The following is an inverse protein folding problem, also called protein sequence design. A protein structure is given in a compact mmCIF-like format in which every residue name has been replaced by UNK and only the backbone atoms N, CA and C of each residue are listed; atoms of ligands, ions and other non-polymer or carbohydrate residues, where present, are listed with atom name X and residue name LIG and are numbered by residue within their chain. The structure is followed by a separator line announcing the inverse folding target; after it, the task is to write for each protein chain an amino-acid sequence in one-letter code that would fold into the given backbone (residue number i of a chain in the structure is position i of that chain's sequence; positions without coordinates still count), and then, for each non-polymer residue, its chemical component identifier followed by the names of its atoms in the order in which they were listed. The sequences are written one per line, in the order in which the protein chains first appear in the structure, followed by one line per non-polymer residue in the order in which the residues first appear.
data_IF_657529897792
#
_entry.id   IF_657529897792
#
_cell.length_a   1.000
_cell.length_b   1.000
_cell.length_c   1.000
_cell.angle_alpha   90.00
_cell.angle_beta   90.00
_cell.angle_gamma   90.00
#
_symmetry.space_group_name_H-M   'P 1'
#
loop_
_entity.id
_entity.type
_entity.pdbx_description
1 polymer ?
#
# COMPACT_ATOMS: atom_id res chain seq x y z
N UNK A 1 -11.01 -28.21 2.45
CA UNK A 1 -10.95 -27.19 3.56
C UNK A 1 -9.37 -26.76 3.87
N UNK A 2 -9.32 -25.91 2.98
CA UNK A 2 -7.54 -25.53 2.80
C UNK A 2 -7.83 -24.05 4.89
N UNK A 3 -6.76 -24.52 5.31
CA UNK A 3 -6.30 -24.27 6.67
C UNK A 3 -6.17 -23.06 6.19
N UNK A 4 -6.76 -22.07 6.92
CA UNK A 4 -6.59 -20.32 6.97
C UNK A 4 -5.40 -20.14 7.63
N UNK A 5 -4.25 -19.93 6.16
CA UNK A 5 -3.43 -19.61 7.16
C UNK A 5 -3.11 -18.01 7.90
N UNK A 6 -3.24 -18.23 8.97
CA UNK A 6 -3.25 -17.06 10.22
C UNK A 6 -1.69 -16.41 10.06
N UNK A 7 -1.75 -14.52 9.74
CA UNK A 7 -1.15 -14.14 9.45
C UNK A 7 -0.34 -13.30 10.76
N UNK A 8 1.18 -13.44 11.47
CA UNK A 8 1.22 -13.05 12.67
C UNK A 8 1.20 -11.32 12.11
N UNK A 9 1.74 -10.43 13.97
CA UNK A 9 1.48 -8.88 13.48
C UNK A 9 2.70 -8.40 12.78
N UNK A 10 2.71 -7.44 12.01
CA UNK A 10 3.30 -6.80 11.34
C UNK A 10 4.72 -5.58 12.75
N UNK A 11 5.71 -6.60 12.36
CA UNK A 11 6.76 -5.56 13.63
C UNK A 11 7.50 -4.74 13.06
N UNK A 12 8.82 -4.16 13.60
CA UNK A 12 9.57 -3.42 13.10
C UNK A 12 10.58 -3.88 12.62
N UNK A 13 11.12 -5.42 13.05
CA UNK A 13 11.83 -5.95 11.42
C UNK A 13 11.01 -6.20 10.18
N UNK A 14 9.78 -5.70 10.04
CA UNK A 14 9.55 -6.22 8.81
C UNK A 14 9.43 -5.01 7.89
N UNK A 15 9.89 -3.57 8.28
CA UNK A 15 10.48 -2.69 7.56
C UNK A 15 11.41 -2.98 6.68
N UNK A 16 11.97 -3.40 6.82
CA UNK A 16 13.35 -3.80 5.42
C UNK A 16 12.69 -4.37 4.27
N UNK A 17 12.47 -5.46 4.86
CA UNK A 17 11.46 -6.51 3.55
C UNK A 17 10.43 -5.24 2.47
N UNK A 18 9.85 -5.13 3.69
CA UNK A 18 8.86 -4.58 2.86
C UNK A 18 8.69 -3.12 1.96
N UNK A 19 10.32 -2.42 2.40
CA UNK A 19 10.25 -1.07 1.44
C UNK A 19 11.42 -1.92 -0.02
N UNK A 20 12.18 -2.84 0.91
CA UNK A 20 12.94 -3.94 -0.61
C UNK A 20 11.70 -3.79 -1.39
N UNK A 21 10.42 -4.33 -1.05
CA UNK A 21 9.45 -4.97 -2.25
C UNK A 21 9.15 -3.95 -2.78
N UNK A 22 8.56 -2.79 -2.33
CA UNK A 22 8.48 -1.31 -2.91
C UNK A 22 9.70 -1.04 -3.88
N UNK A 23 10.91 -1.24 -3.05
CA UNK A 23 11.93 -0.70 -4.24
C UNK A 23 12.21 -1.53 -5.29
N UNK A 24 11.78 -3.01 -5.41
CA UNK A 24 11.76 -3.63 -6.37
C UNK A 24 10.94 -3.96 -6.98
N UNK A 25 9.28 -3.38 -6.88
CA UNK A 25 8.42 -3.05 -7.65
C UNK A 25 8.51 -1.68 -8.57
N UNK A 26 9.39 -0.57 -8.19
CA UNK A 26 9.23 0.92 -8.09
C UNK A 26 7.92 1.38 -8.28
N UNK A 27 7.87 1.41 -7.23
CA UNK A 27 6.23 1.95 -6.69
C UNK A 27 6.87 2.74 -5.50
N UNK A 28 7.47 3.56 -5.23
CA UNK A 28 8.09 4.61 -4.79
C UNK A 28 7.06 5.85 -4.68
N UNK A 29 6.87 6.12 -5.92
CA UNK A 29 5.97 7.82 -6.21
C UNK A 29 4.87 7.04 -6.12
N UNK A 30 3.91 6.15 -6.47
CA UNK A 30 2.82 5.69 -5.92
C UNK A 30 2.57 5.43 -4.66
N UNK A 31 3.31 5.04 -3.96
CA UNK A 31 3.42 4.87 -2.34
C UNK A 31 3.33 6.28 -1.82
N UNK A 32 4.33 6.82 -2.15
CA UNK A 32 4.26 8.42 -1.52
C UNK A 32 2.75 9.17 -1.87
N UNK A 33 2.57 9.41 -3.14
CA UNK A 33 1.32 10.08 -3.46
C UNK A 33 0.20 9.26 -2.72
N UNK A 34 -0.24 7.90 -2.64
CA UNK A 34 -0.94 7.01 -1.96
C UNK A 34 -1.07 8.09 -0.17
N UNK A 35 0.37 7.70 0.44
CA UNK A 35 0.46 8.26 1.64
C UNK A 35 0.02 9.64 1.77
N UNK A 36 0.44 10.49 0.79
CA UNK A 36 -0.01 12.16 0.80
C UNK A 36 -1.37 12.25 1.26
N UNK A 37 -1.93 11.08 0.07
CA UNK A 37 -3.42 11.63 0.13
C UNK A 37 -4.87 11.14 1.16
N UNK A 38 -4.06 9.95 1.46
CA UNK A 38 -4.59 9.40 3.10
C UNK A 38 -4.35 9.79 4.34
N UNK A 39 -3.28 10.85 4.45
CA UNK A 39 -3.07 10.95 5.65
C UNK A 39 -3.02 12.90 5.89
N UNK A 40 -3.18 13.39 4.37
CA UNK A 40 -2.72 14.96 4.51
C UNK A 40 -4.64 15.68 4.70
N UNK A 41 -5.67 14.67 5.03
CA UNK A 41 -6.94 14.92 5.60
C UNK A 41 -6.72 14.85 7.37
N UNK A 42 -5.34 15.52 8.03
CA UNK A 42 -5.34 15.67 9.11
C UNK A 42 -4.51 16.95 9.24
N UNK A 43 -4.82 18.01 8.83
CA UNK A 43 -4.43 19.18 9.81
C UNK A 43 -3.45 19.49 9.02
N UNK A 44 -1.79 19.40 8.68
CA UNK A 44 -0.66 20.05 8.19
C UNK A 44 -0.08 19.11 6.81
N UNK A 45 -0.17 19.80 5.92
CA UNK A 45 1.42 20.00 4.89
C UNK A 45 1.87 21.00 5.26
N UNK A 46 3.37 21.26 4.95
CA UNK A 46 4.08 22.77 4.98
C UNK A 46 3.75 23.49 3.77
N UNK A 47 3.37 23.19 2.78
CA UNK A 47 3.21 23.59 1.38
C UNK A 47 1.91 24.27 1.81
N UNK A 48 0.68 24.06 2.86
CA UNK A 48 -0.33 24.98 2.72
C UNK A 48 -0.69 25.95 4.30
N UNK A 49 0.83 26.58 4.49
CA UNK A 49 0.69 27.87 5.32
C UNK A 49 -0.30 29.16 5.04
N UNK A 50 -0.92 29.29 3.51
CA UNK A 50 -1.04 30.11 3.59
C UNK A 50 -2.83 30.07 3.11
N UNK A 51 -3.84 31.08 3.88
CA UNK A 51 -5.01 31.45 3.19
C UNK A 51 -6.69 30.66 3.52
N UNK A 52 -6.63 31.34 4.52
CA UNK A 52 -8.21 31.38 5.09
C UNK A 52 -8.34 30.42 4.72
N UNK A 53 -9.52 29.41 5.91
CA UNK A 53 -10.91 28.36 5.68
C UNK A 53 -12.01 29.18 4.99
N UNK A 54 -12.18 29.22 3.64
CA UNK A 54 -13.19 29.27 3.20
C UNK A 54 -14.13 27.78 3.12
N UNK A 55 -15.31 27.94 3.87
CA UNK A 55 -16.57 26.99 3.03
C UNK A 55 -16.79 26.63 2.18
N UNK A 56 -15.94 25.42 1.53
CA UNK A 56 -16.11 24.94 0.21
C UNK A 56 -18.21 24.89 0.02
N UNK A 57 -18.47 25.62 -0.82
CA UNK A 57 -20.00 25.35 -1.27
C UNK A 57 -20.18 24.11 -2.12
N UNK A 58 -21.31 23.49 -2.13
CA UNK A 58 -21.87 22.10 -2.56
C UNK A 58 -21.39 21.73 -4.36
N UNK A 59 -21.21 22.40 -5.29
CA UNK A 59 -20.49 22.67 -6.15
C UNK A 59 -18.71 22.50 -6.07
N UNK A 60 -18.14 23.40 -5.48
CA UNK A 60 -17.03 22.96 -5.02
C UNK A 60 -16.40 22.06 -4.56
N UNK A 61 -17.10 20.79 -3.40
CA UNK A 61 -17.10 20.20 -2.99
C UNK A 61 -17.28 19.01 -4.10
N UNK A 62 -18.50 18.61 -4.92
CA UNK A 62 -18.36 17.96 -5.84
C UNK A 62 -17.23 17.74 -6.98
N UNK A 63 -16.75 18.75 -7.34
CA UNK A 63 -15.89 18.98 -7.98
C UNK A 63 -14.58 18.53 -7.46
N UNK A 64 -14.12 19.05 -6.34
CA UNK A 64 -12.88 18.03 -5.70
C UNK A 64 -13.02 16.72 -5.03
N UNK A 65 -13.85 16.08 -4.82
CA UNK A 65 -14.55 14.65 -4.90
C UNK A 65 -14.34 13.78 -6.19
N UNK A 66 -14.61 14.76 -7.73
CA UNK A 66 -14.62 14.29 -8.82
C UNK A 66 -12.65 14.19 -9.34
N UNK A 67 -12.17 15.19 -8.92
CA UNK A 67 -11.14 15.28 -9.06
C UNK A 67 -9.93 14.62 -8.05
N UNK A 68 -10.52 14.27 -7.11
CA UNK A 68 -9.94 13.16 -6.11
C UNK A 68 -10.39 11.36 -6.96
N UNK A 69 -11.31 11.43 -7.39
CA UNK A 69 -11.53 10.14 -7.92
C UNK A 69 -10.37 9.94 -9.46
N UNK A 70 -11.13 10.82 -10.22
CA UNK A 70 -9.70 10.81 -11.12
C UNK A 70 -8.51 10.66 -11.01
N UNK A 71 -7.85 11.47 -10.11
CA UNK A 71 -6.78 11.27 -8.95
C UNK A 71 -6.32 10.25 -9.14
N UNK A 72 -6.96 9.21 -8.24
CA UNK A 72 -7.37 8.01 -7.63
C UNK A 72 -7.54 6.83 -8.89
N UNK A 73 -8.07 6.91 -10.05
CA UNK A 73 -7.78 5.80 -10.69
C UNK A 73 -6.57 6.68 -11.33
N UNK A 74 -5.76 7.57 -11.92
CA UNK A 74 -4.65 7.58 -12.57
C UNK A 74 -3.49 6.95 -11.30
N UNK A 75 -3.49 6.82 -10.47
CA UNK A 75 -2.83 6.19 -9.68
C UNK A 75 -2.49 4.77 -9.12
N UNK A 76 -4.37 4.25 -9.50
CA UNK A 76 -4.53 3.04 -9.45
C UNK A 76 -4.10 2.03 -10.88
N UNK A 77 -4.20 2.76 -11.94
CA UNK A 77 -3.58 2.31 -13.57
C UNK A 77 -2.02 2.51 -13.55
N UNK A 78 -1.46 3.64 -13.35
CA UNK A 78 -0.04 3.73 -13.04
C UNK A 78 0.77 2.16 -11.97
N UNK A 79 0.16 2.28 -10.91
CA UNK A 79 0.53 1.26 -9.98
C UNK A 79 0.30 -0.34 -10.78
N UNK A 80 -0.62 -0.33 -11.38
CA UNK A 80 -1.24 -1.26 -12.52
C UNK A 80 -0.31 -1.75 -12.90
N UNK A 81 -0.04 -0.98 -13.75
CA UNK A 81 1.19 -1.36 -14.80
C UNK A 81 2.75 -0.96 -14.35
N UNK A 82 3.37 -0.74 -13.37
CA UNK A 82 4.32 -1.05 -12.67
C UNK A 82 4.28 -1.90 -12.52
N UNK A 83 3.24 -2.71 -11.47
CA UNK A 83 3.36 -4.05 -10.81
C UNK A 83 3.74 -5.08 -11.94
N UNK A 84 2.49 -4.85 -12.84
CA UNK A 84 2.90 -5.52 -13.92
C UNK A 84 4.44 -6.07 -14.44
N UNK A 85 4.70 -4.68 -14.50
CA UNK A 85 6.55 -4.53 -15.04
C UNK A 85 7.55 -5.31 -14.16
N UNK A 86 7.27 -5.24 -12.99
CA UNK A 86 8.44 -5.46 -12.10
C UNK A 86 8.04 -6.78 -11.00
N UNK A 87 6.60 -7.02 -11.20
CA UNK A 87 6.24 -8.08 -10.18
C UNK A 87 7.01 -9.10 -10.03
N UNK A 88 7.50 -9.99 -11.21
CA UNK A 88 8.73 -10.53 -11.57
C UNK A 88 10.02 -10.71 -10.31
N UNK A 89 10.25 -9.32 -10.61
CA UNK A 89 11.60 -9.08 -9.64
C UNK A 89 11.06 -9.24 -7.92
N UNK A 90 10.12 -8.45 -7.57
CA UNK A 90 9.51 -8.71 -6.36
C UNK A 90 8.69 -10.42 -5.98
N UNK A 91 8.60 -11.11 -6.56
CA UNK A 91 7.61 -12.35 -6.26
C UNK A 91 8.39 -12.98 -5.34
N UNK A 92 9.40 -13.51 -5.59
CA UNK A 92 10.13 -14.44 -4.63
C UNK A 92 10.20 -13.32 -3.49
N UNK A 93 10.57 -12.38 -3.31
CA UNK A 93 10.37 -11.54 -1.12
C UNK A 93 8.98 -11.45 -1.15
N UNK A 94 8.23 -11.50 -1.79
CA UNK A 94 6.72 -11.40 -1.11
C UNK A 94 6.37 -12.72 -1.13
N UNK A 95 6.82 -13.54 -1.90
CA UNK A 95 6.36 -15.16 -1.15
C UNK A 95 7.04 -15.45 -0.35
N UNK A 96 8.60 -15.25 -0.07
CA UNK A 96 9.26 -15.07 1.74
C UNK A 96 8.68 -14.62 2.52
N UNK A 97 7.93 -13.46 2.34
CA UNK A 97 7.33 -12.66 3.21
C UNK A 97 5.90 -13.00 3.91
N UNK A 98 5.21 -13.42 2.74
CA UNK A 98 4.12 -14.27 2.93
C UNK A 98 4.47 -15.67 3.93
N UNK A 99 5.43 -16.01 3.30
CA UNK A 99 5.91 -17.43 4.14
C UNK A 99 6.21 -16.89 5.95
N UNK A 100 6.75 -15.92 6.02
CA UNK A 100 7.16 -15.46 7.04
C UNK A 100 6.13 -15.05 7.94
N UNK A 101 4.95 -14.59 7.26
CA UNK A 101 3.91 -13.64 8.20
C UNK A 101 3.19 -14.84 8.55
N UNK A 102 3.17 -16.22 8.13
CA UNK A 102 2.32 -17.40 7.71
C UNK A 102 3.25 -18.50 8.73
N UNK A 103 4.69 -18.63 9.43
CA UNK A 103 5.00 -19.36 9.72
C UNK A 103 5.20 -20.96 8.82
N UNK A 104 5.03 -20.32 7.33
CA UNK A 104 5.00 -20.92 6.25
C UNK A 104 5.87 -21.42 5.73
N UNK A 105 6.21 -21.92 4.35
CA UNK A 105 7.58 -22.03 3.60
C UNK A 105 7.13 -21.52 2.29
N UNK A 106 7.95 -20.72 1.48
CA UNK A 106 7.57 -20.52 0.21
C UNK A 106 7.01 -21.24 -1.14
N UNK A 107 7.66 -22.32 -1.09
CA UNK A 107 6.88 -23.63 -1.45
C UNK A 107 5.73 -23.93 -1.54
N UNK A 108 5.26 -23.70 -0.03
CA UNK A 108 3.72 -23.70 0.19
C UNK A 108 3.05 -22.90 -0.13
N UNK A 109 3.15 -21.30 -0.11
CA UNK A 109 3.14 -19.68 -0.83
C UNK A 109 2.43 -20.26 -2.01
N UNK A 110 3.80 -20.63 -2.87
CA UNK A 110 3.80 -20.77 -3.69
C UNK A 110 2.63 -21.60 -4.46
N UNK A 111 2.35 -23.02 -4.10
CA UNK A 111 1.65 -23.99 -3.87
C UNK A 111 0.18 -23.93 -4.06
N UNK A 112 -0.24 -22.40 -3.07
CA UNK A 112 -1.66 -22.24 -3.12
C UNK A 112 -2.00 -22.33 -4.12
N UNK A 113 -3.58 -22.31 -4.73
CA UNK A 113 -4.62 -22.51 -5.82
C UNK A 113 -4.65 -20.64 -5.52
N UNK A 114 -5.41 -20.10 -6.95
CA UNK A 114 -5.48 -18.74 -7.04
C UNK A 114 -6.40 -17.97 -6.37
N UNK A 115 -7.15 -18.76 -5.45
CA UNK A 115 -8.24 -17.95 -4.75
C UNK A 115 -7.42 -18.05 -3.20
N UNK A 116 -6.72 -18.95 -2.62
CA UNK A 116 -6.25 -18.61 -1.17
C UNK A 116 -4.91 -17.84 -1.75
N UNK A 117 -4.31 -18.09 -2.79
CA UNK A 117 -2.74 -16.93 -2.38
C UNK A 117 -3.69 -15.45 -2.72
N UNK A 118 -4.64 -14.75 -3.39
CA UNK A 118 -5.42 -13.41 -3.54
C UNK A 118 -6.16 -13.70 -2.41
N UNK A 119 -6.72 -13.82 -1.81
CA UNK A 119 -6.97 -14.17 -0.21
C UNK A 119 -6.05 -13.71 0.93
N UNK A 120 -5.14 -14.67 0.24
CA UNK A 120 -3.72 -14.25 1.46
C UNK A 120 -3.21 -13.20 1.36
N UNK A 121 -2.88 -12.29 0.35
CA UNK A 121 -2.36 -10.87 -0.18
C UNK A 121 -3.66 -9.87 0.14
N UNK A 122 -5.09 -10.27 -0.11
CA UNK A 122 -6.18 -9.65 0.64
C UNK A 122 -6.07 -9.76 2.36
N UNK A 123 -5.72 -10.38 3.04
CA UNK A 123 -5.83 -11.07 4.13
C UNK A 123 -4.64 -9.29 4.80
N UNK A 124 -3.00 -9.58 4.65
CA UNK A 124 -2.11 -8.65 4.47
C UNK A 124 -2.36 -7.00 4.40
N UNK A 125 -3.20 -6.58 3.25
CA UNK A 125 -3.49 -5.65 2.64
C UNK A 125 -4.64 -5.07 4.01
N UNK A 126 -5.57 -5.92 4.33
CA UNK A 126 -6.19 -5.35 5.87
C UNK A 126 -5.40 -5.26 7.22
N UNK A 127 -4.45 -5.51 7.17
CA UNK A 127 -3.45 -5.45 8.42
C UNK A 127 -3.49 -3.93 8.44
N UNK A 128 -3.50 -3.26 10.29
CA UNK A 128 -4.11 -2.49 10.50
C UNK A 128 -2.69 -1.45 10.70
N UNK A 129 -1.63 -2.45 11.06
CA UNK A 129 -0.30 -2.00 11.10
C UNK A 129 0.32 -1.51 9.62
N UNK A 130 -0.28 -1.58 8.65
CA UNK A 130 0.19 -1.15 7.48
C UNK A 130 0.30 0.68 7.14
N UNK A 131 -1.13 1.12 8.06
CA UNK A 131 -1.35 2.23 7.99
C UNK A 131 -0.08 3.15 8.97
N UNK A 132 0.45 2.42 10.19
CA UNK A 132 1.83 2.86 10.66
C UNK A 132 2.93 2.94 10.07
N UNK A 133 3.15 1.77 9.26
CA UNK A 133 4.33 2.04 8.62
C UNK A 133 4.26 2.42 7.36
N UNK A 134 3.29 3.05 6.84
CA UNK A 134 3.02 4.37 5.52
C UNK A 134 3.57 5.53 6.01
N UNK A 135 3.01 5.59 7.13
CA UNK A 135 2.94 6.81 7.83
C UNK A 135 4.51 7.27 8.05
N UNK A 136 5.18 6.26 9.08
CA UNK A 136 6.51 6.06 9.61
C UNK A 136 7.84 6.31 8.25
N UNK A 137 7.23 5.57 7.43
CA UNK A 137 8.28 5.44 6.10
C UNK A 137 7.81 6.71 5.06
N UNK A 138 6.89 7.37 4.82
CA UNK A 138 6.49 8.60 4.01
C UNK A 138 8.06 9.65 4.30
N UNK A 139 8.08 9.98 6.00
CA UNK A 139 9.18 10.75 6.25
C UNK A 139 10.70 10.27 5.80
N UNK A 140 10.55 9.07 5.28
CA UNK A 140 11.88 8.46 5.05
C UNK A 140 11.87 8.48 3.41
N UNK A 141 10.56 8.12 2.53
CA UNK A 141 11.14 8.07 0.92
C UNK A 141 10.98 9.89 0.49
N UNK A 142 9.89 10.55 0.81
CA UNK A 142 10.42 11.91 0.51
C UNK A 142 11.43 13.00 1.03
#
# INVERSE_FOLDING_TARGET
MSEKLEMRELTGGDIFTMIGIIGKLDIKDQVIEMVDRQFSDSSKSPLLQGFNKKKLTKAEKEAEESAIEKRGMKVAVDLGFTLIQHIGDAKTDINNFLADLTSSTKKEIESLNMVDYTALIFQFMKKEELKDFFQSISSLLG
#
